data_IF_458853239894
#
_entry.id   IF_458853239894
#
_cell.length_a   1.000
_cell.length_b   1.000
_cell.length_c   1.000
_cell.angle_alpha   90.00
_cell.angle_beta   90.00
_cell.angle_gamma   90.00
#
_symmetry.space_group_name_H-M   'P 1'
#
loop_
_entity.id
_entity.type
_entity.pdbx_description
1 polymer ?
#
# COMPACT_ATOMS: atom_id res chain seq x y z
N UNK A 1 26.39 33.17 -43.26
CA UNK A 1 25.29 32.01 -43.63
C UNK A 1 25.99 31.13 -42.51
N UNK A 2 25.55 31.18 -41.19
CA UNK A 2 24.17 30.19 -40.79
C UNK A 2 24.69 29.07 -41.09
N UNK A 3 24.99 27.72 -39.84
CA UNK A 3 23.91 27.82 -39.12
C UNK A 3 23.93 27.64 -37.57
N UNK A 4 23.15 28.33 -36.10
CA UNK A 4 23.27 27.94 -35.02
C UNK A 4 22.26 27.07 -34.87
N UNK A 5 22.86 25.66 -34.94
CA UNK A 5 21.89 24.30 -34.51
C UNK A 5 21.92 24.71 -32.93
N UNK A 6 19.71 25.47 -32.77
CA UNK A 6 19.27 24.97 -31.81
C UNK A 6 18.86 23.54 -31.73
N UNK A 7 19.37 23.65 -30.38
CA UNK A 7 19.13 21.97 -29.42
C UNK A 7 17.85 22.07 -28.69
N UNK A 8 16.74 21.90 -29.18
CA UNK A 8 15.66 21.98 -28.76
C UNK A 8 15.28 21.29 -27.34
N UNK A 9 14.65 21.61 -26.57
CA UNK A 9 14.80 20.94 -25.15
C UNK A 9 14.18 19.22 -24.95
N UNK A 10 15.44 18.69 -25.26
CA UNK A 10 14.49 17.19 -25.04
C UNK A 10 13.75 16.88 -23.71
N UNK A 11 12.35 16.69 -24.04
CA UNK A 11 11.12 16.71 -23.13
C UNK A 11 11.93 14.94 -23.02
N UNK A 12 12.49 15.24 -21.29
CA UNK A 12 12.61 13.81 -20.93
C UNK A 12 11.09 13.17 -21.13
N UNK A 13 11.10 11.37 -21.84
CA UNK A 13 10.21 10.67 -21.52
C UNK A 13 9.92 10.60 -20.28
N UNK A 14 8.39 10.96 -19.60
CA UNK A 14 7.99 10.76 -18.34
C UNK A 14 8.71 9.61 -17.62
N UNK A 15 9.25 9.27 -16.72
CA UNK A 15 9.39 8.51 -15.84
C UNK A 15 7.97 7.81 -14.99
N UNK A 16 6.73 8.05 -16.15
CA UNK A 16 5.22 7.26 -15.63
C UNK A 16 5.41 6.15 -15.27
N UNK A 17 4.28 5.86 -14.39
CA UNK A 17 3.92 4.89 -13.85
C UNK A 17 2.69 3.91 -14.69
N UNK A 18 3.31 2.88 -16.08
CA UNK A 18 2.69 2.55 -16.95
C UNK A 18 1.97 1.17 -16.47
N UNK A 19 0.85 0.57 -17.25
CA UNK A 19 0.45 -1.07 -16.91
C UNK A 19 0.82 -1.31 -18.35
N UNK A 20 1.44 -2.42 -18.12
CA UNK A 20 1.42 -3.99 -19.37
C UNK A 20 0.52 -4.69 -19.38
N UNK A 21 -0.39 -4.95 -20.26
CA UNK A 21 -1.63 -5.98 -20.20
C UNK A 21 -0.57 -7.23 -20.37
N UNK A 22 -1.04 -8.11 -19.52
CA UNK A 22 -0.36 -9.72 -20.07
C UNK A 22 -1.30 -10.11 -20.88
N UNK A 23 -1.12 -10.72 -22.11
CA UNK A 23 -1.85 -11.72 -22.74
C UNK A 23 -1.27 -13.10 -22.29
N UNK A 24 -2.48 -13.71 -22.71
CA UNK A 24 -2.02 -15.45 -22.14
C UNK A 24 -0.90 -15.85 -23.27
N UNK A 25 -1.22 -15.77 -25.00
CA UNK A 25 0.13 -16.01 -25.39
C UNK A 25 1.53 -15.12 -25.43
N UNK A 26 1.43 -14.04 -24.88
CA UNK A 26 2.81 -12.95 -24.34
C UNK A 26 3.50 -13.13 -23.39
N UNK A 27 2.67 -14.13 -22.13
CA UNK A 27 3.16 -14.62 -20.70
C UNK A 27 4.89 -15.06 -20.86
N UNK A 28 4.83 -16.08 -21.39
CA UNK A 28 6.88 -16.47 -21.69
C UNK A 28 7.26 -15.56 -22.07
N UNK A 29 7.21 -14.92 -23.21
CA UNK A 29 7.88 -13.84 -23.64
C UNK A 29 8.43 -12.92 -22.52
N UNK A 30 7.18 -12.12 -22.04
CA UNK A 30 6.91 -11.27 -21.07
C UNK A 30 8.30 -11.81 -20.32
N UNK A 31 8.04 -12.64 -19.50
CA UNK A 31 8.44 -13.15 -18.62
C UNK A 31 9.81 -13.53 -18.61
N UNK A 32 10.03 -13.76 -19.52
CA UNK A 32 11.81 -15.02 -20.24
C UNK A 32 12.36 -13.08 -20.54
N UNK A 33 11.82 -12.21 -21.10
CA UNK A 33 12.49 -11.32 -20.82
C UNK A 33 12.92 -10.53 -19.80
N UNK A 34 11.98 -10.54 -18.75
CA UNK A 34 12.41 -10.30 -17.28
C UNK A 34 13.73 -10.91 -16.59
N UNK A 35 13.59 -12.15 -17.06
CA UNK A 35 14.11 -12.85 -15.99
C UNK A 35 15.58 -12.31 -16.56
N UNK A 36 15.82 -12.17 -18.43
CA UNK A 36 17.43 -12.22 -18.75
C UNK A 36 17.64 -10.72 -18.62
N UNK A 37 16.79 -9.84 -18.38
CA UNK A 37 17.46 -8.56 -17.89
C UNK A 37 18.23 -8.77 -16.39
N UNK A 38 17.15 -9.23 -15.57
CA UNK A 38 17.91 -9.53 -14.52
C UNK A 38 19.34 -10.29 -14.48
N UNK A 39 19.13 -10.96 -15.18
CA UNK A 39 20.62 -12.15 -15.34
C UNK A 39 21.57 -10.61 -16.15
N UNK A 40 21.19 -9.96 -16.91
CA UNK A 40 22.20 -9.39 -17.53
C UNK A 40 22.47 -7.80 -16.68
N UNK A 41 21.49 -7.12 -15.60
CA UNK A 41 21.71 -6.26 -15.19
C UNK A 41 22.67 -6.34 -13.67
N UNK A 42 23.19 -7.93 -13.15
CA UNK A 42 24.02 -8.15 -12.24
C UNK A 42 24.43 -9.54 -12.52
N UNK A 43 25.75 -10.08 -12.66
CA UNK A 43 26.41 -10.77 -11.83
C UNK A 43 26.13 -11.97 -10.90
N UNK A 44 25.33 -13.23 -11.57
CA UNK A 44 25.01 -14.47 -11.48
C UNK A 44 25.60 -15.32 -10.67
N UNK A 45 27.53 -14.92 -11.20
CA UNK A 45 27.88 -15.38 -10.43
C UNK A 45 28.15 -15.30 -8.86
N UNK A 46 27.28 -14.37 -8.19
CA UNK A 46 27.82 -13.69 -6.97
C UNK A 46 26.11 -13.01 -5.84
N UNK A 47 24.99 -13.43 -7.12
CA UNK A 47 24.15 -13.62 -5.47
C UNK A 47 23.64 -14.69 -5.14
N UNK A 48 23.92 -15.30 -4.10
CA UNK A 48 23.66 -15.88 -3.03
C UNK A 48 22.30 -16.65 -3.28
N UNK A 49 21.99 -18.04 -3.36
CA UNK A 49 20.06 -17.70 -2.94
C UNK A 49 19.41 -17.50 -2.16
N UNK A 50 19.08 -15.93 -2.92
CA UNK A 50 18.63 -14.72 -2.20
C UNK A 50 16.69 -15.41 -1.80
N UNK A 51 16.52 -16.28 -0.39
CA UNK A 51 15.61 -16.78 0.12
C UNK A 51 14.13 -15.54 0.00
N UNK A 52 15.12 -14.17 -0.08
CA UNK A 52 13.65 -13.14 0.17
C UNK A 52 12.95 -12.92 1.30
N UNK A 53 14.47 -13.22 2.32
CA UNK A 53 13.48 -12.80 3.67
C UNK A 53 14.61 -11.64 4.12
N UNK A 54 14.20 -10.40 4.74
CA UNK A 54 15.13 -9.40 5.47
C UNK A 54 16.18 -9.69 5.97
N UNK A 55 16.26 -10.52 7.06
CA UNK A 55 17.16 -11.22 7.60
C UNK A 55 17.22 -12.40 7.86
N UNK A 56 17.65 -13.37 7.19
CA UNK A 56 17.79 -15.09 8.06
C UNK A 56 17.79 -15.35 9.20
N UNK A 57 18.78 -14.61 9.60
CA UNK A 57 19.67 -15.03 10.74
C UNK A 57 18.98 -14.35 12.13
N UNK A 58 18.31 -13.02 12.05
CA UNK A 58 17.95 -12.22 13.01
C UNK A 58 16.34 -12.78 13.45
N UNK A 59 16.11 -12.74 15.17
CA UNK A 59 14.72 -13.35 15.57
C UNK A 59 13.67 -11.68 15.78
N UNK A 60 15.12 -10.53 15.75
CA UNK A 60 14.10 -9.17 15.98
C UNK A 60 14.56 -8.33 15.07
N UNK A 61 13.98 -7.89 14.79
CA UNK A 61 14.05 -6.79 13.22
C UNK A 61 13.98 -5.08 13.52
N UNK A 62 14.40 -4.20 13.36
CA UNK A 62 14.62 -3.08 13.58
C UNK A 62 14.54 -2.34 11.91
N UNK A 63 13.38 -2.05 11.97
CA UNK A 63 12.87 -1.47 10.17
C UNK A 63 12.64 0.21 10.34
N UNK A 64 13.72 1.06 9.59
CA UNK A 64 13.44 2.11 9.44
C UNK A 64 12.91 2.16 7.95
N UNK A 65 11.80 2.58 7.42
CA UNK A 65 11.19 3.22 6.54
C UNK A 65 11.43 4.65 6.36
N UNK A 66 12.10 5.04 5.92
CA UNK A 66 12.47 6.46 5.76
C UNK A 66 11.87 7.19 4.57
N UNK A 67 11.73 8.66 4.05
CA UNK A 67 11.80 9.00 2.44
C UNK A 67 13.06 10.08 2.47
N UNK A 68 13.27 9.32 0.49
CA UNK A 68 14.35 9.21 0.02
C UNK A 68 15.19 10.73 0.75
N UNK A 69 16.34 11.16 0.96
CA UNK A 69 16.80 12.34 1.28
C UNK A 69 16.28 13.63 0.00
N UNK A 70 15.94 13.42 -0.96
CA UNK A 70 15.60 14.00 -2.52
C UNK A 70 15.16 15.31 -2.27
N UNK A 71 14.25 15.70 -0.96
CA UNK A 71 13.55 16.78 -0.39
C UNK A 71 14.36 17.69 0.15
N UNK A 72 15.40 17.65 0.50
CA UNK A 72 16.49 18.56 1.22
C UNK A 72 16.95 19.55 0.38
N UNK A 73 16.96 18.91 -1.08
CA UNK A 73 17.68 20.03 -2.02
C UNK A 73 16.18 20.77 -2.51
N UNK A 74 15.29 20.42 -2.80
CA UNK A 74 14.32 21.29 -3.46
C UNK A 74 13.72 22.26 -2.58
N UNK A 75 13.56 21.92 -1.02
CA UNK A 75 13.05 22.22 -0.11
C UNK A 75 14.11 24.00 -0.20
N UNK A 76 15.31 23.81 -0.22
CA UNK A 76 16.71 24.72 0.03
C UNK A 76 16.38 25.57 -1.37
N UNK A 77 15.98 24.87 -2.52
CA UNK A 77 16.03 25.87 -3.88
C UNK A 77 14.74 26.39 -3.45
N UNK A 78 13.92 25.79 -2.95
CA UNK A 78 12.26 26.97 -2.81
C UNK A 78 12.39 27.73 -1.83
N UNK A 79 13.34 27.39 -0.47
CA UNK A 79 12.92 28.13 0.28
C UNK A 79 14.48 29.67 -0.07
N UNK A 80 15.25 29.58 -1.31
CA UNK A 80 15.68 30.41 -1.57
C UNK A 80 15.27 31.09 -2.62
N UNK A 81 14.55 30.48 -3.41
CA UNK A 81 12.96 31.09 -4.55
C UNK A 81 12.01 31.92 -3.02
N UNK A 82 11.59 31.54 -2.34
CA UNK A 82 10.58 32.34 -1.32
C UNK A 82 11.41 33.54 -0.85
N UNK A 83 12.80 33.21 -0.27
CA UNK A 83 13.48 34.61 0.55
C UNK A 83 13.71 35.66 -0.58
N UNK A 84 14.14 35.18 -1.83
CA UNK A 84 13.94 36.14 -2.97
C UNK A 84 12.54 36.91 -3.38
N UNK A 85 11.55 36.27 -3.45
CA UNK A 85 10.22 37.28 -3.62
C UNK A 85 10.14 37.78 -2.07
N UNK A 86 10.31 37.27 -1.08
CA UNK A 86 10.34 37.84 0.04
C UNK A 86 10.99 39.44 0.08
N UNK A 87 12.48 39.37 -0.42
CA UNK A 87 12.74 40.80 -1.11
C UNK A 87 12.72 41.76 -1.29
N UNK A 88 11.31 41.37 -2.55
CA UNK A 88 10.59 42.22 -3.42
C UNK A 88 9.62 42.61 -2.60
N UNK A 89 8.87 42.21 -1.84
CA UNK A 89 7.32 42.56 -1.05
C UNK A 89 8.43 43.47 0.14
N UNK A 90 8.92 43.36 0.96
CA UNK A 90 9.46 44.07 1.61
C UNK A 90 9.97 45.67 1.54
N UNK A 91 9.62 46.37 0.26
CA UNK A 91 9.48 47.45 -0.01
C UNK A 91 8.21 48.58 0.36
N UNK A 92 7.19 47.68 0.76
CA UNK A 92 5.57 48.62 1.14
C UNK A 92 4.84 47.52 2.24
N UNK A 93 4.31 48.03 3.10
CA UNK A 93 3.47 47.94 3.96
C UNK A 93 4.07 47.24 5.11
N UNK A 94 3.73 47.30 6.55
CA UNK A 94 3.97 46.33 7.94
C UNK A 94 2.27 45.82 7.83
N UNK A 95 2.35 45.27 7.84
CA UNK A 95 1.33 44.37 8.78
C UNK A 95 1.48 43.47 9.27
N UNK A 96 1.41 43.45 10.67
CA UNK A 96 1.19 42.02 11.56
C UNK A 96 -0.03 40.98 10.63
N UNK A 97 0.69 39.97 10.87
CA UNK A 97 -0.23 38.58 11.05
C UNK A 97 0.54 37.41 11.21
N UNK A 98 0.01 37.06 12.40
CA UNK A 98 0.31 35.72 12.84
C UNK A 98 -0.73 34.78 11.72
N UNK A 99 -0.11 34.21 11.17
CA UNK A 99 -0.47 32.93 10.15
C UNK A 99 0.82 31.30 10.85
N UNK A 100 -0.28 30.88 11.16
CA UNK A 100 -0.24 29.18 11.26
C UNK A 100 0.73 28.63 10.00
N UNK A 101 1.78 27.91 10.10
CA UNK A 101 2.65 27.82 8.86
C UNK A 101 1.35 26.36 8.26
N UNK A 102 0.58 26.40 7.26
CA UNK A 102 -0.77 25.39 7.14
C UNK A 102 0.54 24.89 5.73
N UNK A 103 0.33 23.39 5.87
CA UNK A 103 1.05 22.64 4.93
C UNK A 103 0.30 22.70 3.45
N UNK A 104 1.17 23.92 2.72
CA UNK A 104 0.77 24.03 1.36
C UNK A 104 1.61 22.90 0.50
N UNK A 105 0.76 22.14 -0.11
CA UNK A 105 0.60 21.28 -1.22
C UNK A 105 1.90 20.48 -1.69
N UNK A 106 2.20 19.27 -0.74
CA UNK A 106 3.15 18.47 -0.94
C UNK A 106 2.91 17.09 -2.08
N UNK A 107 3.17 16.73 -3.15
CA UNK A 107 2.93 15.92 -4.34
C UNK A 107 2.46 14.96 -3.83
N UNK A 108 1.20 14.38 -3.06
CA UNK A 108 0.99 13.24 -2.49
C UNK A 108 1.91 12.19 -2.20
N UNK A 109 3.39 11.97 -2.27
CA UNK A 109 3.61 11.31 -1.42
C UNK A 109 3.78 11.48 0.31
N UNK A 110 4.19 10.38 0.98
CA UNK A 110 3.87 10.30 2.05
C UNK A 110 5.43 11.20 2.85
N UNK A 111 5.54 11.73 3.72
CA UNK A 111 6.89 12.72 4.15
C UNK A 111 7.37 11.89 5.39
N UNK A 112 5.89 10.74 5.92
CA UNK A 112 6.47 10.47 7.49
C UNK A 112 7.45 9.13 7.73
N UNK A 113 8.13 9.65 8.67
CA UNK A 113 9.10 8.21 8.80
C UNK A 113 8.36 6.92 9.73
N UNK A 114 8.79 6.13 9.46
CA UNK A 114 8.11 4.89 9.96
C UNK A 114 9.39 4.32 10.94
N UNK A 115 9.41 3.72 12.38
CA UNK A 115 10.16 3.11 12.85
C UNK A 115 9.72 1.63 13.17
N UNK A 116 9.63 0.50 12.79
CA UNK A 116 8.96 -0.82 13.19
C UNK A 116 10.39 -1.75 14.01
N UNK A 117 9.71 -2.64 15.01
CA UNK A 117 10.43 -3.76 16.02
C UNK A 117 9.33 -4.88 15.92
N UNK A 118 10.18 -5.76 14.94
CA UNK A 118 9.46 -6.88 14.07
C UNK A 118 10.11 -8.37 14.59
N UNK A 119 9.18 -9.35 15.29
CA UNK A 119 9.68 -10.13 15.56
C UNK A 119 9.58 -11.25 15.02
N UNK A 120 10.49 -12.19 14.80
CA UNK A 120 10.45 -12.93 13.13
C UNK A 120 10.56 -14.70 13.96
N UNK A 121 10.39 -15.70 13.45
CA UNK A 121 10.64 -16.96 14.03
C UNK A 121 11.12 -18.01 12.95
N UNK A 122 12.60 -18.21 12.67
CA UNK A 122 12.92 -18.71 11.83
C UNK A 122 13.13 -20.21 12.09
N UNK A 123 12.85 -20.69 13.19
CA UNK A 123 12.75 -22.35 13.94
C UNK A 123 10.95 -22.73 13.29
N UNK A 124 9.97 -21.65 13.48
CA UNK A 124 8.93 -22.36 13.10
C UNK A 124 8.95 -22.20 11.87
N UNK A 125 9.72 -21.66 10.89
CA UNK A 125 9.39 -21.73 9.78
C UNK A 125 9.86 -23.07 9.12
N UNK A 126 11.32 -23.33 9.75
CA UNK A 126 11.30 -24.53 9.71
C UNK A 126 10.81 -25.81 10.18
N UNK A 127 9.87 -25.57 10.81
CA UNK A 127 9.29 -26.88 12.37
C UNK A 127 7.69 -26.99 11.36
N UNK A 128 7.18 -28.80 10.89
CA UNK A 128 6.41 -28.96 10.25
C UNK A 128 5.26 -29.57 11.70
N UNK A 129 5.62 -29.45 12.94
CA UNK A 129 5.41 -29.75 14.07
C UNK A 129 4.27 -28.32 14.53
N UNK A 130 5.03 -27.02 14.43
CA UNK A 130 4.46 -25.71 15.22
C UNK A 130 3.93 -25.31 14.19
N UNK A 131 4.15 -25.15 12.63
CA UNK A 131 3.72 -24.49 11.59
C UNK A 131 2.89 -24.72 10.73
N UNK A 132 1.73 -25.96 11.11
CA UNK A 132 0.69 -26.07 10.23
C UNK A 132 0.63 -25.69 9.04
N UNK A 133 1.58 -26.39 8.10
CA UNK A 133 2.33 -26.34 6.92
C UNK A 133 2.42 -24.42 6.59
N UNK A 134 2.18 -24.05 7.45
CA UNK A 134 2.36 -22.33 7.36
C UNK A 134 3.88 -22.71 6.96
N UNK A 135 4.76 -22.54 5.79
CA UNK A 135 5.94 -22.20 5.78
C UNK A 135 6.92 -21.38 5.72
N UNK A 136 5.90 -20.17 4.86
CA UNK A 136 6.36 -18.96 4.87
C UNK A 136 5.68 -17.90 5.75
N UNK A 137 5.01 -17.78 6.69
CA UNK A 137 4.10 -16.98 7.25
C UNK A 137 4.85 -16.51 8.67
N UNK A 138 6.47 -16.85 8.90
CA UNK A 138 6.82 -16.54 10.45
C UNK A 138 8.06 -16.12 9.69
N UNK A 139 8.12 -14.97 8.76
CA UNK A 139 9.60 -14.05 8.14
C UNK A 139 8.73 -12.72 7.88
N UNK A 140 9.83 -11.98 8.13
CA UNK A 140 9.33 -10.45 7.51
C UNK A 140 10.11 -10.71 5.71
N UNK A 141 9.74 -10.99 4.76
CA UNK A 141 9.68 -10.44 3.20
C UNK A 141 10.40 -9.75 3.39
N UNK A 142 11.39 -9.15 1.99
CA UNK A 142 11.68 -8.10 1.44
C UNK A 142 10.85 -7.59 0.56
N UNK A 143 9.87 -8.20 -0.12
CA UNK A 143 9.03 -7.90 -1.39
C UNK A 143 8.05 -6.58 -0.36
N UNK A 144 7.15 -7.25 1.32
CA UNK A 144 7.15 -6.54 1.70
C UNK A 144 7.70 -4.74 1.89
N UNK A 145 8.49 -5.05 2.26
CA UNK A 145 9.36 -3.70 2.49
C UNK A 145 9.67 -3.02 1.23
N UNK A 146 10.37 -3.56 -0.10
CA UNK A 146 9.89 -3.04 -1.22
C UNK A 146 8.64 -2.41 -1.48
N UNK A 147 7.76 -2.80 -1.63
CA UNK A 147 6.05 -2.52 -1.78
C UNK A 147 5.70 -1.67 -0.82
N UNK A 148 6.04 -1.16 0.04
CA UNK A 148 5.74 -0.31 1.32
C UNK A 148 6.33 1.43 0.71
N UNK A 149 8.14 0.90 1.16
CA UNK A 149 8.98 1.79 0.90
C UNK A 149 8.15 2.74 -1.10
N UNK A 150 8.19 1.59 -2.39
CA UNK A 150 7.95 2.22 -3.02
C UNK A 150 6.49 3.13 -3.15
N UNK A 151 5.21 2.34 -2.29
CA UNK A 151 4.12 2.77 -2.77
C UNK A 151 3.76 4.48 -1.52
N UNK A 152 4.62 4.55 -0.86
CA UNK A 152 4.86 5.70 -0.02
C UNK A 152 5.70 6.88 -0.58
N UNK A 153 6.81 6.66 -0.82
CA UNK A 153 7.85 7.70 -1.41
C UNK A 153 8.55 7.65 -2.78
N UNK A 154 7.94 6.63 -3.86
CA UNK A 154 8.38 6.84 -4.68
C UNK A 154 6.99 7.79 -5.56
N UNK A 155 7.56 8.51 -6.48
CA UNK A 155 7.11 9.20 -7.64
C UNK A 155 6.13 8.62 -8.19
N UNK A 156 6.94 7.82 -9.06
CA UNK A 156 5.89 6.60 -9.83
C UNK A 156 4.60 6.02 -9.32
N UNK A 157 4.81 5.85 -7.88
CA UNK A 157 3.26 5.01 -7.60
C UNK A 157 2.26 6.45 -7.06
N UNK A 158 2.28 7.60 -7.35
CA UNK A 158 1.58 8.22 -7.69
C UNK A 158 0.11 7.96 -7.77
N UNK A 159 -0.18 7.13 -8.80
CA UNK A 159 -1.37 6.71 -9.64
C UNK A 159 -2.01 5.48 -8.47
N UNK A 160 -0.99 4.98 -7.60
CA UNK A 160 -2.01 4.43 -6.70
C UNK A 160 -2.14 5.00 -5.40
N UNK A 161 -1.39 6.42 -5.30
CA UNK A 161 -1.62 7.22 -3.91
C UNK A 161 -2.98 8.45 -4.24
N UNK A 162 -3.00 8.60 -5.12
CA UNK A 162 -3.86 9.84 -5.69
C UNK A 162 -4.78 9.45 -6.52
N UNK A 163 -5.20 8.48 -7.32
CA UNK A 163 -5.98 8.08 -8.55
C UNK A 163 -5.68 8.56 -9.55
N UNK A 164 -5.53 8.23 -10.13
CA UNK A 164 -5.75 8.91 -12.06
C UNK A 164 -5.59 7.62 -13.46
N UNK A 165 -5.70 8.50 -14.06
CA UNK A 165 -5.42 7.39 -15.56
C UNK A 165 -4.00 7.35 -15.93
N UNK A 166 -3.76 5.82 -16.26
CA UNK A 166 -2.35 5.56 -16.61
C UNK A 166 -2.32 5.26 -18.12
N UNK A 167 -1.30 4.92 -18.75
CA UNK A 167 -1.08 4.96 -19.94
C UNK A 167 -1.16 2.77 -19.57
N UNK A 168 -2.22 2.45 -20.55
CA UNK A 168 -1.64 0.81 -20.52
C UNK A 168 -1.24 0.29 -21.79
N UNK A 169 -0.13 0.05 -21.83
CA UNK A 169 0.23 -1.00 -22.95
C UNK A 169 -0.44 -2.10 -23.28
N UNK A 170 -0.66 -2.68 -24.66
CA UNK A 170 -1.21 -3.67 -25.03
C UNK A 170 -0.13 -4.49 -25.58
N UNK A 171 0.09 -5.38 -26.27
CA UNK A 171 1.03 -6.19 -26.67
C UNK A 171 1.02 -6.47 -28.01
N UNK A 172 -0.25 -6.13 -28.30
CA UNK A 172 -1.08 -6.59 -29.99
C UNK A 172 -0.30 -5.96 -30.89
N UNK A 173 0.63 -5.46 -31.09
CA UNK A 173 1.58 -4.62 -32.18
C UNK A 173 2.87 -5.13 -32.18
N UNK A 174 3.42 -6.75 -31.88
CA UNK A 174 5.04 -6.79 -32.33
C UNK A 174 4.71 -8.26 -33.32
N UNK A 175 3.66 -7.17 -34.66
CA UNK A 175 3.64 -8.15 -36.21
C UNK A 175 5.38 -7.79 -36.74
N UNK A 176 6.16 -8.67 -36.66
CA UNK A 176 7.52 -8.60 -37.20
C UNK A 176 8.08 -8.12 -38.55
N UNK A 177 6.92 -6.85 -38.54
CA UNK A 177 7.27 -5.73 -39.56
C UNK A 177 8.40 -4.25 -39.32
N UNK A 178 9.73 -4.92 -39.45
CA UNK A 178 11.51 -4.24 -39.41
C UNK A 178 10.96 -2.80 -39.96
N UNK A 179 9.86 -1.80 -40.74
CA UNK A 179 9.76 -1.33 -41.51
C UNK A 179 8.28 -0.08 -41.27
N UNK A 180 8.16 0.13 -39.82
CA UNK A 180 6.77 0.93 -39.49
C UNK A 180 7.80 2.37 -38.67
N UNK A 181 7.90 3.35 -39.32
CA UNK A 181 7.61 4.86 -38.38
C UNK A 181 6.63 5.03 -37.16
N UNK A 182 7.49 5.03 -36.16
CA UNK A 182 6.90 5.74 -34.74
C UNK A 182 5.68 6.16 -34.44
N UNK A 183 4.65 5.80 -35.36
CA UNK A 183 2.93 6.73 -34.95
C UNK A 183 1.94 5.57 -34.72
N UNK A 184 1.81 4.75 -34.17
CA UNK A 184 0.69 3.88 -34.04
C UNK A 184 0.96 2.84 -32.94
N UNK A 185 1.36 3.39 -31.76
CA UNK A 185 1.17 2.85 -30.47
C UNK A 185 0.04 3.22 -29.72
N UNK A 186 -1.19 1.95 -30.33
CA UNK A 186 -2.37 2.49 -29.13
C UNK A 186 -2.18 2.66 -27.92
N UNK A 187 -1.79 3.93 -27.43
CA UNK A 187 -2.11 4.28 -25.76
C UNK A 187 -3.58 4.09 -25.48
N UNK A 188 -3.88 2.87 -25.04
CA UNK A 188 -5.42 2.91 -24.25
C UNK A 188 -5.01 3.76 -22.47
N UNK A 189 -6.01 4.12 -22.24
CA UNK A 189 -5.77 4.45 -21.07
C UNK A 189 -7.12 3.93 -20.05
N UNK A 190 -5.96 3.61 -18.40
CA UNK A 190 -6.84 2.80 -17.54
C UNK A 190 -6.94 3.83 -16.09
N UNK A 191 -7.83 3.75 -15.16
CA UNK A 191 -8.28 4.30 -14.41
C UNK A 191 -8.18 3.20 -13.16
N UNK A 192 -6.74 3.84 -12.45
CA UNK A 192 -6.49 3.25 -11.41
C UNK A 192 -7.27 4.00 -10.34
N UNK A 193 -7.95 3.42 -9.08
CA UNK A 193 -8.57 3.83 -7.87
C UNK A 193 -7.41 4.17 -6.72
N UNK A 194 -8.12 5.33 -6.39
CA UNK A 194 -7.13 5.97 -5.29
C UNK A 194 -7.05 5.07 -3.95
N UNK A 195 -5.57 4.36 -3.41
CA UNK A 195 -5.35 3.11 -2.02
C UNK A 195 -5.50 4.72 -0.98
N UNK A 196 -5.14 5.77 -1.60
CA UNK A 196 -5.12 6.78 0.03
C UNK A 196 -5.89 7.45 -0.28
N UNK A 197 -6.29 7.75 1.02
CA UNK A 197 -7.76 8.62 1.61
C UNK A 197 -7.05 9.75 2.23
N UNK A 198 -5.94 10.78 1.50
CA UNK A 198 -5.85 12.09 1.56
C UNK A 198 -6.64 13.14 1.30
N UNK A 199 -6.31 14.08 2.26
CA UNK A 199 -7.32 14.80 2.20
C UNK A 199 -7.17 16.12 1.16
N UNK A 200 -6.06 16.29 0.06
CA UNK A 200 -5.97 16.66 -0.97
C UNK A 200 -7.03 16.16 -2.14
N UNK A 201 -8.38 15.38 -1.91
CA UNK A 201 -9.19 14.99 -3.10
C UNK A 201 -10.47 16.14 -3.17
N UNK A 202 -9.99 17.05 -3.60
CA UNK A 202 -10.85 18.38 -4.85
C UNK A 202 -10.82 17.64 -6.11
N UNK A 203 -9.97 16.77 -6.51
CA UNK A 203 -10.34 16.42 -8.11
C UNK A 203 -11.51 15.58 -8.63
N UNK A 204 -12.32 14.84 -7.76
CA UNK A 204 -13.55 14.13 -7.63
C UNK A 204 -14.37 15.12 -7.13
N UNK A 205 -14.97 16.24 -8.07
CA UNK A 205 -15.62 17.78 -7.81
C UNK A 205 -16.25 17.42 -6.61
N UNK A 206 -15.96 18.01 -5.63
CA UNK A 206 -17.45 18.29 -4.72
C UNK A 206 -17.11 19.25 -3.79
N UNK A 207 -17.93 20.38 -5.13
CA UNK A 207 -17.98 21.88 -4.62
C UNK A 207 -19.46 21.97 -3.15
N UNK A 208 -19.82 20.97 -3.05
CA UNK A 208 -21.20 20.98 -2.19
C UNK A 208 -20.96 21.08 -0.57
N UNK A 209 -20.89 21.97 -0.17
CA UNK A 209 -20.74 22.25 1.10
C UNK A 209 -22.10 21.16 1.75
N UNK A 210 -22.73 20.24 1.33
CA UNK A 210 -23.40 19.63 2.03
C UNK A 210 -23.07 18.31 2.48
N UNK A 211 -23.52 18.61 4.40
CA UNK A 211 -23.02 17.80 5.27
C UNK A 211 -23.79 16.31 4.82
N UNK A 212 -24.12 15.88 4.00
CA UNK A 212 -24.45 14.46 3.71
C UNK A 212 -23.38 13.17 3.52
N UNK A 213 -22.52 12.58 4.24
CA UNK A 213 -22.37 11.37 4.83
C UNK A 213 -21.94 10.64 3.74
N UNK A 214 -21.85 10.99 2.43
CA UNK A 214 -20.98 9.77 1.53
C UNK A 214 -19.61 10.39 1.24
N UNK A 215 -18.59 10.10 2.13
CA UNK A 215 -17.62 9.67 2.06
C UNK A 215 -17.06 8.66 1.33
N UNK A 216 -16.47 8.63 0.23
CA UNK A 216 -15.51 7.83 -0.52
C UNK A 216 -14.91 6.75 0.81
N UNK A 217 -14.47 5.60 0.59
CA UNK A 217 -13.85 5.03 1.67
C UNK A 217 -12.85 3.78 0.77
N UNK A 218 -11.43 3.57 1.44
CA UNK A 218 -10.61 3.08 1.15
C UNK A 218 -10.38 1.82 1.87
N UNK A 219 -10.61 1.01 1.69
CA UNK A 219 -10.61 -0.32 2.37
C UNK A 219 -9.03 -1.43 1.75
N UNK A 220 -8.55 -2.26 2.40
CA UNK A 220 -7.53 -3.13 2.49
C UNK A 220 -7.27 -4.10 2.88
N UNK A 221 -7.62 -5.51 2.16
CA UNK A 221 -7.88 -6.88 2.71
C UNK A 221 -6.28 -7.33 1.93
N UNK A 222 -5.78 -7.81 3.15
CA UNK A 222 -4.25 -8.28 2.78
C UNK A 222 -5.05 -9.89 3.10
N UNK A 223 -3.44 -10.53 1.75
CA UNK A 223 -4.12 -11.73 2.10
C UNK A 223 -2.61 -12.94 2.13
N UNK A 224 -2.28 -13.43 3.02
CA UNK A 224 -1.16 -14.07 3.65
C UNK A 224 -0.11 -13.11 3.96
N UNK A 225 -0.61 -12.23 5.34
CA UNK A 225 -0.13 -10.95 5.82
C UNK A 225 1.62 -11.76 6.58
N UNK A 226 1.50 -12.71 6.80
CA UNK A 226 2.92 -13.15 7.34
C UNK A 226 2.27 -12.59 9.02
N UNK A 227 3.53 -12.69 9.80
CA UNK A 227 3.16 -12.15 11.18
C UNK A 227 3.95 -10.64 11.34
N UNK A 228 4.44 -10.38 10.23
CA UNK A 228 4.88 -9.07 10.07
C UNK A 228 4.20 -7.56 10.75
N UNK A 229 3.09 -8.05 10.10
CA UNK A 229 2.07 -6.72 10.86
C UNK A 229 2.95 -5.50 9.97
N UNK A 230 3.43 -5.43 9.27
CA UNK A 230 4.10 -4.33 9.09
C UNK A 230 3.09 -3.00 7.94
N UNK A 231 2.32 -3.76 7.13
CA UNK A 231 1.57 -3.14 6.13
C UNK A 231 0.22 -2.51 6.82
N UNK A 232 -0.27 -3.25 7.51
CA UNK A 232 -1.40 -2.83 8.42
C UNK A 232 -1.26 -1.65 9.35
N UNK A 233 -0.21 -1.58 10.00
CA UNK A 233 0.61 -0.33 11.13
C UNK A 233 1.04 0.62 10.07
N UNK A 234 1.23 0.91 8.96
CA UNK A 234 1.83 1.40 8.24
C UNK A 234 0.72 1.98 7.47
N UNK A 235 -0.40 1.46 6.14
CA UNK A 235 -1.21 1.62 5.55
C UNK A 235 -2.34 1.73 6.34
N UNK A 236 -2.62 1.84 7.60
CA UNK A 236 -3.47 1.77 8.41
C UNK A 236 -3.69 3.55 8.78
N UNK A 237 -2.39 4.22 8.26
CA UNK A 237 -2.97 5.59 8.43
C UNK A 237 -3.37 6.22 7.22
N UNK A 238 -3.16 5.97 6.29
CA UNK A 238 -3.89 6.07 5.02
C UNK A 238 -5.36 5.44 4.63
N UNK A 239 -6.08 4.55 4.87
CA UNK A 239 -7.07 3.74 4.93
C UNK A 239 -8.36 4.24 5.91
N UNK A 240 -9.53 3.76 5.60
CA UNK A 240 -10.48 3.86 6.61
C UNK A 240 -10.42 2.39 7.16
N UNK A 241 -10.63 1.51 6.24
CA UNK A 241 -10.71 -0.03 6.95
C UNK A 241 -9.51 -0.84 6.71
N UNK A 242 -8.52 -1.70 7.02
CA UNK A 242 -7.65 -2.13 7.19
C UNK A 242 -8.25 -3.82 7.62
N UNK A 243 -7.72 -4.81 6.77
CA UNK A 243 -8.18 -6.13 7.12
C UNK A 243 -6.73 -7.38 6.92
N UNK A 244 -5.96 -7.60 7.84
CA UNK A 244 -5.11 -8.70 7.76
C UNK A 244 -5.59 -9.71 7.59
N UNK A 245 -4.82 -10.73 7.15
CA UNK A 245 -5.32 -12.22 7.31
C UNK A 245 -4.32 -13.25 6.91
N UNK A 246 -4.40 -14.15 7.85
CA UNK A 246 -3.38 -15.18 7.20
C UNK A 246 -4.21 -16.83 7.65
N UNK A 247 -3.62 -17.84 8.25
CA UNK A 247 -4.04 -19.20 9.06
C UNK A 247 -4.05 -19.04 9.84
N UNK A 248 -4.67 -19.89 10.84
CA UNK A 248 -4.93 -19.25 12.08
C UNK A 248 -3.51 -19.39 13.41
N UNK A 249 -2.89 -20.28 13.02
CA UNK A 249 -1.50 -20.44 13.87
C UNK A 249 -0.44 -19.17 13.99
N UNK A 250 -0.59 -18.75 13.03
CA UNK A 250 0.15 -17.31 13.12
C UNK A 250 -0.28 -16.19 13.26
N UNK A 251 -1.93 -16.05 13.76
CA UNK A 251 -2.02 -14.76 13.92
C UNK A 251 -1.89 -14.27 15.16
N UNK A 252 -1.73 -14.73 16.27
CA UNK A 252 -1.34 -14.40 17.43
C UNK A 252 0.53 -13.58 17.65
N UNK A 253 1.02 -13.81 17.06
CA UNK A 253 2.14 -13.70 16.45
C UNK A 253 2.15 -12.31 15.70
N UNK A 254 1.14 -12.57 14.82
CA UNK A 254 0.95 -11.08 13.58
C UNK A 254 0.45 -10.00 14.67
N UNK A 255 -0.55 -10.09 15.76
CA UNK A 255 -1.30 -9.39 16.80
C UNK A 255 -0.38 -8.81 17.78
N UNK A 256 0.69 -9.48 17.89
CA UNK A 256 1.71 -9.15 18.71
C UNK A 256 2.64 -7.92 18.52
N UNK A 257 3.23 -8.64 17.06
CA UNK A 257 3.70 -7.20 16.11
C UNK A 257 3.19 -6.24 15.86
N UNK A 258 1.82 -6.20 15.26
CA UNK A 258 1.07 -5.01 15.51
C UNK A 258 1.35 -4.06 16.56
N UNK A 259 0.35 -4.85 17.80
CA UNK A 259 0.25 -4.28 19.19
C UNK A 259 1.48 -3.52 19.64
N UNK A 260 2.69 -4.39 19.15
CA UNK A 260 4.33 -3.16 20.09
C UNK A 260 4.43 -2.29 18.64
N UNK A 261 4.02 -2.06 17.83
CA UNK A 261 4.12 -1.12 16.73
C UNK A 261 2.80 -0.34 16.60
N UNK A 262 1.85 -0.09 17.43
CA UNK A 262 0.97 0.60 17.43
C UNK A 262 0.85 2.14 17.49
N UNK A 263 2.09 2.61 18.21
CA UNK A 263 2.22 4.06 18.12
C UNK A 263 3.12 4.84 16.91
N UNK A 264 3.41 3.69 15.51
CA UNK A 264 3.75 3.98 14.14
C UNK A 264 2.16 4.72 13.77
N UNK A 265 1.01 3.76 13.75
CA UNK A 265 -0.39 4.25 13.46
C UNK A 265 -0.49 5.27 14.22
N UNK A 266 -0.44 6.53 13.77
CA UNK A 266 -0.62 8.26 14.38
C UNK A 266 -1.23 9.02 13.95
N UNK A 267 -1.87 8.85 12.68
CA UNK A 267 -2.40 9.66 11.74
C UNK A 267 -4.43 9.94 12.49
N UNK A 268 -4.43 8.13 12.34
CA UNK A 268 -5.72 7.93 13.18
C UNK A 268 -5.86 7.51 14.23
N UNK A 269 -7.18 7.47 14.67
CA UNK A 269 -7.70 6.29 15.95
C UNK A 269 -8.12 5.30 15.47
N UNK A 270 -7.92 4.29 16.68
CA UNK A 270 -7.72 2.43 16.17
C UNK A 270 -8.43 2.00 16.73
N UNK A 271 -9.67 1.62 15.90
CA UNK A 271 -10.91 0.70 16.05
C UNK A 271 -10.18 -0.75 15.76
N UNK A 272 -10.57 -2.02 16.64
CA UNK A 272 -10.21 -3.13 16.25
C UNK A 272 -10.47 -4.16 17.12
N UNK A 273 -11.70 -4.88 17.29
CA UNK A 273 -12.15 -6.55 17.92
C UNK A 273 -11.07 -7.27 18.09
N UNK A 274 -10.37 -7.49 17.11
CA UNK A 274 -9.16 -9.14 17.09
C UNK A 274 -8.37 -8.43 17.92
N UNK A 275 -7.38 -6.77 18.19
CA UNK A 275 -6.46 -6.22 18.92
C UNK A 275 -7.18 -6.23 20.57
N UNK A 276 -8.32 -5.83 20.92
CA UNK A 276 -8.95 -5.52 21.85
C UNK A 276 -8.99 -3.85 22.18
N UNK A 277 -8.89 -2.82 21.09
CA UNK A 277 -8.99 -1.63 21.17
C UNK A 277 -10.05 -0.76 20.79
N UNK A 278 -10.36 -0.07 21.65
CA UNK A 278 -11.10 0.67 21.51
C UNK A 278 -12.80 0.40 21.12
N UNK A 279 -13.16 -0.98 21.18
CA UNK A 279 -13.98 -1.83 20.87
C UNK A 279 -14.83 -1.83 22.17
N UNK A 280 -15.76 -1.06 21.79
CA UNK A 280 -16.80 -0.84 23.41
C UNK A 280 -17.84 -2.16 23.24
N UNK A 281 -17.25 -3.68 24.01
CA UNK A 281 -18.43 -4.79 24.59
C UNK A 281 -19.80 -3.68 25.13
N UNK A 282 -20.31 -3.95 24.72
CA UNK A 282 -21.77 -3.46 24.91
C UNK A 282 -22.12 -3.89 26.47
N UNK A 283 -21.19 -4.60 26.86
CA UNK A 283 -21.33 -5.46 28.35
C UNK A 283 -20.29 -5.55 29.00
N UNK A 284 -19.70 -4.54 29.58
CA UNK A 284 -19.21 -4.64 30.96
C UNK A 284 -19.51 -3.64 31.70
N UNK A 285 -20.02 -3.25 32.48
CA UNK A 285 -20.13 -1.91 33.78
C UNK A 285 -19.75 -0.74 33.74
N UNK A 286 -20.70 0.37 33.02
CA UNK A 286 -20.68 1.69 33.16
C UNK A 286 -20.61 2.03 35.10
N UNK A 287 -19.94 1.14 36.39
CA UNK A 287 -19.97 1.30 37.07
C UNK A 287 -18.21 2.11 37.87
N UNK A 288 -17.58 1.13 36.50
CA UNK A 288 -15.84 1.68 37.16
C UNK A 288 -15.59 2.49 36.42
N UNK A 289 -15.54 3.10 35.64
CA UNK A 289 -15.35 4.70 34.83
C UNK A 289 -15.50 5.85 35.56
N UNK A 290 -16.60 5.97 36.48
CA UNK A 290 -17.03 6.71 37.09
C UNK A 290 -16.25 6.84 39.04
N UNK A 291 -15.78 5.63 39.37
CA UNK A 291 -14.91 5.63 40.60
C UNK A 291 -13.34 5.76 40.35
N UNK A 292 -12.55 5.68 39.48
CA UNK A 292 -11.45 6.64 38.85
C UNK A 292 -11.51 7.63 38.43
N UNK A 293 -12.45 8.61 38.04
CA UNK A 293 -12.83 10.04 37.46
C UNK A 293 -12.82 10.66 39.38
N UNK A 294 -13.48 10.26 40.11
CA UNK A 294 -13.71 10.89 41.67
C UNK A 294 -12.41 10.73 42.53
N UNK A 295 -11.81 9.96 42.35
CA UNK A 295 -10.02 9.63 43.03
C UNK A 295 -9.06 10.67 42.58
N UNK A 296 -9.10 10.84 41.73
CA UNK A 296 -8.04 11.80 41.09
C UNK A 296 -7.94 13.78 41.61
N UNK A 297 -9.14 13.85 41.76
CA UNK A 297 -9.80 14.97 42.52
C UNK A 297 -9.37 15.42 43.61
N UNK A 298 -8.99 14.66 44.13
CA UNK A 298 -8.89 15.44 45.74
C UNK A 298 -7.51 15.31 46.14
N UNK A 299 -6.47 15.58 45.27
CA UNK A 299 -5.14 15.85 45.74
C UNK A 299 -4.24 17.07 45.02
N UNK A 300 -5.05 17.91 44.63
CA UNK A 300 -3.92 19.10 43.57
C UNK A 300 -5.15 20.15 43.99
N UNK A 301 -4.93 20.34 45.33
CA UNK A 301 -5.46 22.05 45.33
C UNK A 301 -4.31 23.28 45.84
N UNK A 302 -3.51 23.40 44.49
CA UNK A 302 -2.75 24.75 44.60
C UNK A 302 -1.98 24.57 43.15
N UNK A 303 -2.70 25.00 42.22
CA UNK A 303 -1.38 25.95 41.01
C UNK A 303 -2.95 25.62 39.95
N UNK A 304 -3.54 27.34 40.09
CA UNK A 304 -4.05 27.74 39.50
C UNK A 304 -3.62 28.61 37.90
N UNK A 305 -3.14 28.23 36.82
CA UNK A 305 -2.45 28.70 35.94
C UNK A 305 -2.84 27.76 34.80
N UNK A 306 -3.29 28.12 33.65
CA UNK A 306 -3.06 28.08 32.36
C UNK A 306 -3.69 26.50 31.82
N UNK A 307 -4.79 25.80 32.14
CA UNK A 307 -5.18 24.90 31.21
C UNK A 307 -5.96 25.68 30.09
N UNK A 308 -4.53 25.61 29.15
CA UNK A 308 -5.40 26.10 27.14
C UNK A 308 -6.04 25.18 26.82
N UNK A 309 -7.11 25.69 26.95
CA UNK A 309 -8.17 24.85 25.95
C UNK A 309 -7.52 24.32 24.22
N UNK A 310 -6.87 23.30 24.26
CA UNK A 310 -5.95 22.57 23.11
C UNK A 310 -7.64 21.76 22.38
N UNK A 311 -8.21 22.49 21.64
CA UNK A 311 -9.45 21.87 21.09
C UNK A 311 -8.81 20.31 20.40
N UNK A 312 -9.30 19.05 21.11
CA UNK A 312 -8.69 18.20 20.64
C UNK A 312 -9.13 17.81 19.22
N UNK A 313 -8.61 18.07 18.24
CA UNK A 313 -8.65 17.43 16.62
C UNK A 313 -9.68 16.22 16.63
N UNK A 314 -11.12 15.83 15.66
CA UNK A 314 -11.40 15.02 15.67
C UNK A 314 -10.31 14.15 15.17
N UNK A 315 -9.39 13.15 15.25
CA UNK A 315 -8.96 12.13 14.35
C UNK A 315 -9.71 11.30 13.85
N UNK A 316 -9.46 10.81 12.78
CA UNK A 316 -10.23 9.93 11.72
C UNK A 316 -9.86 8.79 12.50
N UNK A 317 -10.71 7.90 12.33
CA UNK A 317 -11.20 6.05 12.68
C UNK A 317 -10.41 5.97 11.67
N UNK A 318 -9.64 4.08 12.04
CA UNK A 318 -9.38 3.18 10.92
C UNK A 318 -9.89 1.86 11.69
N UNK A 319 -10.78 1.14 11.10
CA UNK A 319 -11.00 -0.08 11.91
C UNK A 319 -9.85 -1.01 11.00
N UNK A 320 -9.03 -1.64 12.35
CA UNK A 320 -8.07 -2.76 11.78
C UNK A 320 -8.62 -3.96 12.13
N UNK A 321 -8.46 -4.89 11.71
CA UNK A 321 -8.94 -6.40 12.15
C UNK A 321 -7.81 -7.70 11.43
N UNK A 322 -7.77 -8.29 12.41
CA UNK A 322 -6.92 -9.30 12.39
C UNK A 322 -7.74 -10.70 12.10
N UNK A 323 -7.88 -11.44 10.65
CA UNK A 323 -9.04 -12.51 10.31
C UNK A 323 -8.29 -14.01 10.18
N UNK A 324 -8.60 -14.99 10.68
CA UNK A 324 -8.03 -16.17 9.91
C UNK A 324 -8.81 -16.26 8.64
N UNK A 325 -7.47 -16.67 7.84
CA UNK A 325 -8.32 -16.73 6.39
C UNK A 325 -7.23 -17.67 5.36
N UNK A 326 -7.78 -19.07 5.23
CA UNK A 326 -7.06 -20.68 5.33
C UNK A 326 -7.36 -20.49 3.46
N UNK A 327 -6.86 -20.36 2.23
CA UNK A 327 -6.87 -20.10 0.70
C UNK A 327 -7.78 -21.25 0.47
N UNK A 328 -7.40 -22.85 1.39
CA UNK A 328 -7.57 -24.08 0.83
C UNK A 328 -9.10 -24.24 1.25
N UNK A 329 -9.23 -23.91 2.60
CA UNK A 329 -10.81 -23.97 3.07
C UNK A 329 -12.15 -23.00 3.17
N UNK A 330 -11.34 -21.74 2.36
CA UNK A 330 -11.83 -20.82 2.08
C UNK A 330 -13.66 -20.78 0.92
N UNK A 331 -14.53 -20.84 2.06
CA UNK A 331 -15.69 -21.03 1.31
C UNK A 331 -16.80 -19.88 1.04
N UNK A 332 -16.58 -18.93 1.91
CA UNK A 332 -17.26 -17.92 1.74
C UNK A 332 -17.48 -16.65 2.10
N UNK A 333 -17.14 -15.22 1.42
CA UNK A 333 -16.70 -13.78 2.16
C UNK A 333 -17.78 -13.38 2.94
N UNK A 334 -19.30 -13.96 3.06
CA UNK A 334 -20.58 -14.06 3.67
C UNK A 334 -20.31 -14.63 5.16
N UNK A 335 -19.40 -15.06 5.50
CA UNK A 335 -19.37 -15.71 6.77
C UNK A 335 -18.29 -15.46 7.55
N UNK A 336 -17.76 -13.94 7.07
CA UNK A 336 -16.95 -12.77 7.77
C UNK A 336 -17.85 -11.55 7.48
N UNK A 337 -18.32 -11.43 9.07
CA UNK A 337 -18.76 -9.93 9.73
C UNK A 337 -17.69 -8.62 9.34
N UNK A 338 -17.02 -8.47 9.48
CA UNK A 338 -15.62 -7.75 8.56
C UNK A 338 -15.98 -7.33 7.31
N UNK A 339 -15.91 -7.91 6.21
CA UNK A 339 -15.99 -8.27 4.61
C UNK A 339 -17.66 -8.02 4.72
N UNK A 340 -18.44 -7.88 5.44
CA UNK A 340 -20.01 -7.72 5.47
C UNK A 340 -20.24 -6.16 5.61
N UNK A 341 -19.28 -5.52 6.52
CA UNK A 341 -19.18 -4.80 7.03
C UNK A 341 -18.49 -3.38 6.18
N UNK A 342 -17.92 -3.90 5.65
CA UNK A 342 -17.04 -3.23 4.72
C UNK A 342 -18.06 -3.70 3.17
N UNK A 343 -18.47 -4.04 2.57
CA UNK A 343 -18.78 -3.99 1.64
C UNK A 343 -20.39 -3.67 1.61
N UNK A 344 -21.21 -3.30 2.99
CA UNK A 344 -22.27 -2.37 2.95
C UNK A 344 -22.01 -0.96 3.93
N UNK A 345 -20.60 -0.95 3.91
CA UNK A 345 -20.30 0.61 4.02
C UNK A 345 -19.60 1.43 2.68
N UNK A 346 -19.59 0.61 1.48
CA UNK A 346 -19.26 1.11 0.32
C UNK A 346 -20.43 1.50 -0.17
N UNK A 347 -21.15 2.56 -0.09
CA UNK A 347 -22.31 3.22 -1.17
C UNK A 347 -21.57 3.97 -1.88
N UNK A 348 -20.74 4.85 -1.77
CA UNK A 348 -20.45 5.79 -2.43
C UNK A 348 -19.35 4.81 -3.74
N UNK A 349 -20.04 5.18 -4.71
CA UNK A 349 -19.05 4.51 -6.12
C UNK A 349 -17.72 5.13 -5.82
N UNK A 350 -17.23 5.94 -5.49
CA UNK A 350 -15.57 6.31 -5.30
C UNK A 350 -15.08 5.12 -4.35
N UNK A 351 -15.66 4.86 -3.34
CA UNK A 351 -15.15 4.06 -2.71
C UNK A 351 -14.17 2.85 -3.01
N UNK A 352 -13.17 2.36 -2.53
CA UNK A 352 -12.43 1.11 -3.28
C UNK A 352 -12.41 -0.19 -2.52
N UNK A 353 -11.76 -1.47 -2.65
CA UNK A 353 -10.94 -2.67 -1.79
C UNK A 353 -10.42 -2.96 -2.46
N UNK A 354 -8.91 -2.35 -2.04
CA UNK A 354 -7.92 -2.99 -2.28
C UNK A 354 -7.54 -4.82 -1.84
N UNK A 355 -6.63 -5.56 -2.44
CA UNK A 355 -6.69 -6.93 -1.64
C UNK A 355 -5.06 -6.90 -2.22
N UNK A 356 -4.40 -6.79 -1.12
CA UNK A 356 -2.68 -6.63 -1.38
C UNK A 356 -2.56 -8.12 -0.44
N UNK A 357 -1.54 -8.75 -1.69
CA UNK A 357 -0.75 -10.00 -1.93
C UNK A 357 0.57 -9.99 -1.84
N UNK A 358 1.71 -10.04 -0.41
CA UNK A 358 3.29 -9.84 -1.05
C UNK A 358 3.92 -10.79 -0.71
N UNK A 359 4.32 -11.76 -1.59
CA UNK A 359 5.01 -12.69 -1.44
C UNK A 359 4.72 -14.17 -1.55
N UNK A 360 3.29 -13.61 -1.76
CA UNK A 360 2.92 -14.98 -1.59
C UNK A 360 2.67 -16.52 -2.76
N UNK A 361 3.03 -15.89 -3.92
CA UNK A 361 3.60 -16.51 -5.23
C UNK A 361 4.81 -17.43 -5.11
N UNK A 362 4.97 -18.01 -4.31
CA UNK A 362 6.36 -18.98 -4.44
C UNK A 362 6.29 -20.47 -4.45
N UNK A 363 4.94 -21.25 -4.41
CA UNK A 363 4.50 -23.04 -4.20
C UNK A 363 3.00 -22.79 -4.97
N UNK A 364 3.66 -23.80 -6.36
CA UNK A 364 2.29 -24.04 -7.49
C UNK A 364 1.42 -24.67 -6.91
N UNK A 365 1.28 -25.23 -5.78
CA UNK A 365 0.22 -26.24 -5.68
C UNK A 365 -1.17 -25.03 -4.82
N UNK A 366 -0.62 -23.91 -4.48
CA UNK A 366 -1.28 -22.40 -3.81
C UNK A 366 -1.60 -21.80 -4.44
N UNK A 367 -1.27 -22.00 -5.65
CA UNK A 367 -1.97 -20.93 -6.90
C UNK A 367 -3.44 -21.17 -6.93
N UNK A 368 -3.85 -22.09 -6.92
CA UNK A 368 -5.24 -22.46 -7.10
C UNK A 368 -6.42 -21.79 -6.18
N UNK A 369 -5.97 -22.83 -5.19
CA UNK A 369 -6.82 -21.84 -3.56
C UNK A 369 -6.70 -20.38 -3.86
N UNK A 370 -5.63 -19.81 -3.76
CA UNK A 370 -5.31 -18.35 -3.69
C UNK A 370 -6.39 -17.70 -4.95
N UNK A 371 -6.16 -18.36 -5.98
CA UNK A 371 -6.83 -17.57 -7.40
C UNK A 371 -8.65 -17.70 -6.91
N UNK A 372 -9.10 -19.02 -6.29
CA UNK A 372 -10.42 -18.95 -5.63
C UNK A 372 -10.62 -18.41 -4.75
N UNK A 373 -9.88 -17.76 -3.68
CA UNK A 373 -9.77 -17.15 -3.02
C UNK A 373 -10.09 -15.73 -3.35
N UNK A 374 -9.17 -15.11 -4.08
CA UNK A 374 -9.64 -13.66 -4.67
C UNK A 374 -10.52 -13.49 -5.61
N UNK A 375 -11.36 -14.82 -6.31
CA UNK A 375 -12.27 -14.42 -7.42
C UNK A 375 -13.67 -14.23 -6.27
N UNK A 376 -13.22 -15.51 -5.37
CA UNK A 376 -14.51 -15.55 -4.71
C UNK A 376 -15.08 -13.85 -3.58
N UNK A 377 -13.85 -13.04 -3.15
CA UNK A 377 -13.76 -11.70 -2.69
C UNK A 377 -14.27 -10.64 -3.35
N UNK A 378 -13.56 -10.95 -4.88
CA UNK A 378 -14.00 -9.86 -6.08
C UNK A 378 -14.76 -9.82 -6.05
N UNK A 379 -15.81 -10.96 -6.28
CA UNK A 379 -17.33 -11.18 -6.56
C UNK A 379 -18.14 -10.93 -5.54
N UNK A 380 -17.50 -11.28 -4.11
CA UNK A 380 -18.48 -10.71 -2.90
C UNK A 380 -18.08 -8.96 -3.07
N UNK A 381 -17.14 -8.58 -3.00
CA UNK A 381 -17.23 -6.90 -2.99
C UNK A 381 -17.61 -6.04 -4.34
N UNK A 382 -17.64 -6.76 -5.59
CA UNK A 382 -18.30 -6.15 -6.74
C UNK A 382 -19.76 -6.22 -6.80
N UNK A 383 -20.35 -6.49 -5.84
CA UNK A 383 -21.97 -6.29 -5.27
C UNK A 383 -22.59 -5.26 -5.41
N UNK A 384 -21.25 -4.32 -4.10
CA UNK A 384 -21.29 -3.23 -3.72
C UNK A 384 -20.49 -2.15 -3.72
N UNK A 385 -19.31 -2.41 -4.19
CA UNK A 385 -18.20 -1.35 -4.63
C UNK A 385 -17.64 -1.40 -5.74
N UNK A 386 -17.82 -0.48 -6.89
CA UNK A 386 -17.25 -0.25 -8.14
C UNK A 386 -15.87 -0.71 -8.80
N UNK A 387 -15.15 -0.30 -7.38
CA UNK A 387 -13.48 -0.36 -7.88
C UNK A 387 -13.08 -1.59 -6.46
N UNK A 388 -12.76 -2.88 -7.02
CA UNK A 388 -12.30 -3.18 -6.85
C UNK A 388 -11.18 -4.40 -7.42
N UNK A 389 -10.02 -4.21 -6.63
CA UNK A 389 -8.37 -4.57 -6.81
C UNK A 389 -7.74 -5.22 -6.25
N UNK A 390 -6.85 -6.06 -6.94
CA UNK A 390 -5.75 -6.68 -5.91
C UNK A 390 -4.36 -6.21 -6.93
N UNK A 391 -3.18 -6.10 -6.01
CA UNK A 391 -2.06 -5.95 -6.36
C UNK A 391 -1.46 -7.25 -5.56
N UNK A 392 -0.56 -8.18 -6.40
CA UNK A 392 0.09 -9.29 -6.47
C UNK A 392 1.59 -8.93 -6.17
N UNK A 393 2.39 -8.77 -5.00
CA UNK A 393 3.88 -8.79 -5.58
C UNK A 393 4.65 -10.11 -5.39
N UNK A 394 5.93 -10.19 -5.75
CA UNK A 394 6.22 -11.51 -6.24
C UNK A 394 7.79 -11.04 -6.33
N UNK A 395 8.64 -11.58 -5.64
CA UNK A 395 10.10 -11.85 -5.98
C UNK A 395 9.90 -13.18 -6.99
N UNK A 396 10.88 -12.86 -7.76
CA UNK A 396 11.32 -12.80 -9.37
C UNK A 396 12.23 -14.46 -9.29
N UNK A 397 11.67 -15.28 -8.27
CA UNK A 397 12.67 -17.11 -8.01
C UNK A 397 12.75 -17.82 -8.48
N UNK A 398 11.29 -17.96 -9.24
CA UNK A 398 11.05 -19.61 -10.32
C UNK A 398 9.84 -18.92 -11.00
N UNK A 399 10.99 -18.83 -12.35
CA UNK A 399 9.85 -18.39 -13.87
C UNK A 399 8.24 -19.49 -13.55
N UNK A 400 9.15 -21.09 -13.75
CA UNK A 400 7.72 -22.01 -14.16
C UNK A 400 6.94 -21.81 -12.98
N UNK A 401 6.53 -21.16 -11.40
CA UNK A 401 5.91 -20.43 -10.70
C UNK A 401 5.13 -19.56 -11.16
N UNK A 402 5.64 -18.38 -11.59
CA UNK A 402 5.07 -16.84 -11.85
C UNK A 402 4.43 -17.56 -12.94
N UNK A 403 5.05 -18.29 -14.23
CA UNK A 403 4.23 -18.45 -15.04
C UNK A 403 3.03 -19.47 -15.10
N UNK A 404 2.80 -20.25 -14.30
CA UNK A 404 1.70 -21.05 -13.86
C UNK A 404 0.73 -20.50 -13.08
N UNK A 405 0.93 -19.09 -12.59
CA UNK A 405 0.29 -18.15 -11.39
C UNK A 405 -0.43 -17.23 -12.55
N UNK A 406 0.12 -16.85 -13.74
CA UNK A 406 -0.20 -16.07 -14.65
C UNK A 406 -1.59 -16.84 -15.66
N UNK A 407 -0.59 -17.72 -16.37
CA UNK A 407 -1.53 -18.56 -17.00
C UNK A 407 -3.29 -18.98 -16.16
N UNK A 408 -2.67 -19.42 -14.72
CA UNK A 408 -4.02 -19.78 -14.22
C UNK A 408 -4.64 -18.94 -13.91
N UNK A 409 -4.29 -17.71 -13.39
CA UNK A 409 -4.98 -16.35 -13.63
C UNK A 409 -6.18 -15.86 -14.45
N UNK A 410 -5.49 -15.69 -15.81
CA UNK A 410 -5.67 -15.03 -17.38
C UNK A 410 -7.16 -16.27 -17.77
N UNK A 411 -6.02 -17.87 -17.95
CA UNK A 411 -7.18 -18.65 -18.92
C UNK A 411 -8.39 -19.42 -17.87
N UNK A 412 -7.91 -19.48 -16.85
CA UNK A 412 -8.75 -20.35 -15.94
C UNK A 412 -9.73 -19.33 -15.35
N UNK A 413 -9.32 -18.26 -14.60
CA UNK A 413 -9.92 -17.54 -13.63
C UNK A 413 -10.63 -16.37 -14.75
N UNK A 414 -9.91 -16.07 -15.98
CA UNK A 414 -10.18 -15.11 -17.09
C UNK A 414 -10.00 -13.52 -16.16
N UNK A 415 -9.16 -13.65 -15.29
CA UNK A 415 -9.17 -12.76 -14.71
C UNK A 415 -7.90 -11.55 -15.93
N UNK A 416 -7.95 -10.29 -15.94
CA UNK A 416 -6.96 -9.39 -16.50
C UNK A 416 -6.32 -8.98 -15.88
N UNK A 417 -4.56 -9.21 -16.05
CA UNK A 417 -3.44 -9.08 -15.24
C UNK A 417 -3.47 -7.93 -16.08
N UNK A 418 -2.27 -7.33 -14.93
CA UNK A 418 -1.17 -5.99 -15.88
C UNK A 418 -0.21 -5.72 -14.62
N UNK A 419 0.88 -5.86 -15.90
CA UNK A 419 2.49 -5.85 -14.56
C UNK A 419 2.76 -3.72 -14.67
N UNK A 420 2.66 -3.46 -13.55
CA UNK A 420 2.89 -2.28 -13.29
C UNK A 420 5.14 -2.09 -13.59
N UNK A 421 4.92 -1.31 -14.73
CA UNK A 421 6.13 -0.84 -15.59
C UNK A 421 6.47 0.36 -14.69
N UNK A 422 7.56 0.35 -13.99
CA UNK A 422 8.41 1.63 -13.41
C UNK A 422 10.11 1.14 -13.04
N UNK A 423 10.26 2.21 -13.69
CA UNK A 423 12.14 2.12 -13.24
C UNK A 423 12.87 1.60 -12.46
N UNK A 424 12.15 1.90 -10.86
CA UNK A 424 12.68 1.20 -9.98
C UNK A 424 12.19 -0.33 -9.67
N UNK A 425 10.87 -0.17 -9.72
CA UNK A 425 10.53 -1.84 -10.02
C UNK A 425 10.90 -2.96 -10.88
N UNK A 426 11.77 -2.24 -12.09
CA UNK A 426 12.20 -3.05 -13.64
C UNK A 426 13.52 -3.22 -13.07
N UNK A 427 14.68 -2.11 -12.20
CA UNK A 427 15.59 -2.62 -11.70
C UNK A 427 16.09 -3.30 -10.43
N UNK A 428 15.05 -3.80 -9.95
CA UNK A 428 14.32 -4.60 -8.79
C UNK A 428 14.31 -6.34 -9.46
N UNK A 429 14.19 -7.20 -7.90
CA UNK A 429 13.75 -8.33 -8.48
C UNK A 429 12.70 -8.77 -8.64
N UNK A 430 11.89 -7.65 -8.29
CA UNK A 430 10.21 -8.24 -7.79
C UNK A 430 9.74 -7.17 -8.90
N UNK A 431 8.42 -8.09 -9.32
CA UNK A 431 7.31 -7.26 -10.13
C UNK A 431 5.88 -7.40 -9.43
N UNK A 432 5.17 -6.28 -9.57
CA UNK A 432 4.15 -5.52 -9.30
C UNK A 432 3.28 -6.44 -9.99
N UNK A 433 1.68 -6.94 -9.78
CA UNK A 433 0.42 -6.93 -10.70
C UNK A 433 -0.49 -6.81 -9.91
N UNK A 434 -1.05 -5.32 -10.97
CA UNK A 434 -2.68 -5.31 -10.51
C UNK A 434 -3.59 -6.73 -11.16
N UNK A 435 -4.77 -6.54 -10.93
CA UNK A 435 -5.73 -7.51 -11.31
C UNK A 435 -7.02 -7.02 -10.72
#
# INVERSE_FOLDING_TARGET
MSETDSEGPHESVDSSFMLVSIQHDTIHEEMSRRFSDLNNYNHLDRMPQDLGMQDPKACRLEIDLNPPLYHDFEMEKRNKKKKSRRRRRRKGRNKKNNTSEDDEDSDGADTSSYYLDIEQSITSLCSNTDNNNSTTGYVLWKTTIMFIAWVLYEEASKPLRNGMEVTLLRNDSWSDNSDLETSDYDFSRMFVPRLFNTKTAGYYGNTDNNKNNNKAIASIIELGSGISGILPVVLGNHVDNYICTDQKGILSKLQSNIKNNLKQLNKREIISKSLNINYDNGEATSKDKKQQEINEAADIADDKTNKRNTQKRDKQTINLEVLPLDWETFKNAADYPEFVRINNSNTNPNSVVYMLAMDVIYNDYLITPFLETVDKLRTFFLKKTRHVRIIVGVHLRNYNVIVAFLEKALVHFGLSVYLIDDPMLKASIYNFFII
#
